data_IF_381278195032
#
_entry.id   IF_381278195032
#
_cell.length_a   1.000
_cell.length_b   1.000
_cell.length_c   1.000
_cell.angle_alpha   90.00
_cell.angle_beta   90.00
_cell.angle_gamma   90.00
#
_symmetry.space_group_name_H-M   'P 1'
#
loop_
_entity.id
_entity.type
_entity.pdbx_description
1 polymer ?
#
# COMPACT_ATOMS: atom_id res chain seq x y z
N UNK A 1 21.55 8.27 19.79
CA UNK A 1 20.84 9.34 19.61
C UNK A 1 21.97 10.25 20.31
N UNK A 2 23.28 9.77 20.98
CA UNK A 2 24.64 10.05 20.88
C UNK A 2 25.50 10.12 19.49
N UNK A 3 25.41 9.11 18.95
CA UNK A 3 26.36 8.52 18.31
C UNK A 3 25.94 9.53 16.88
N UNK A 4 24.60 9.22 16.65
CA UNK A 4 24.65 9.79 15.12
C UNK A 4 24.86 11.14 15.38
N UNK A 5 24.97 12.53 15.99
CA UNK A 5 25.21 13.50 15.65
C UNK A 5 26.75 13.54 15.81
N UNK A 6 27.61 13.02 16.80
CA UNK A 6 29.28 12.96 16.16
C UNK A 6 29.13 12.75 14.57
N UNK A 7 28.76 11.48 14.47
CA UNK A 7 28.69 11.06 12.60
C UNK A 7 28.19 12.09 11.47
N UNK A 8 27.79 12.88 12.24
CA UNK A 8 26.86 13.47 11.21
C UNK A 8 28.11 15.10 11.07
N UNK A 9 28.23 15.43 12.86
CA UNK A 9 29.05 16.47 12.24
C UNK A 9 30.73 16.07 11.82
N UNK A 10 30.80 15.11 12.05
CA UNK A 10 32.56 14.40 10.97
C UNK A 10 31.95 14.97 9.56
N UNK A 11 30.67 13.99 8.80
CA UNK A 11 30.48 14.04 7.74
C UNK A 11 30.13 15.52 7.46
N UNK A 12 29.54 16.67 8.29
CA UNK A 12 29.00 18.03 7.37
C UNK A 12 30.68 18.49 7.64
N UNK A 13 31.30 18.74 8.63
CA UNK A 13 32.82 19.43 9.01
C UNK A 13 33.22 18.82 7.35
N UNK A 14 33.73 17.53 7.37
CA UNK A 14 34.52 17.09 6.32
C UNK A 14 34.14 17.82 4.90
N UNK A 15 32.84 17.77 4.26
CA UNK A 15 32.49 17.94 3.14
C UNK A 15 31.68 18.82 2.86
N UNK A 16 31.11 19.71 3.70
CA UNK A 16 30.43 21.04 3.61
C UNK A 16 30.96 21.94 4.49
N UNK A 17 31.73 22.57 5.40
CA UNK A 17 32.30 23.26 6.23
C UNK A 17 33.58 23.56 5.94
N UNK A 18 34.38 22.44 5.61
CA UNK A 18 35.78 22.58 4.97
C UNK A 18 35.66 23.37 3.65
N UNK A 19 34.69 23.14 3.22
CA UNK A 19 34.63 23.07 1.39
C UNK A 19 34.19 24.91 1.06
N UNK A 20 33.60 25.61 2.18
CA UNK A 20 33.20 27.18 1.90
C UNK A 20 34.26 27.85 2.04
N UNK A 21 34.04 28.64 1.25
CA UNK A 21 35.17 30.02 1.50
C UNK A 21 35.14 30.96 2.85
N UNK A 22 34.47 30.81 3.61
CA UNK A 22 34.45 31.77 5.18
C UNK A 22 34.35 30.42 6.05
N UNK A 23 34.65 31.48 7.10
CA UNK A 23 34.64 30.51 8.42
C UNK A 23 32.97 31.05 8.90
N UNK A 24 32.71 29.69 9.56
CA UNK A 24 31.10 29.13 9.91
C UNK A 24 31.49 29.06 11.35
N UNK A 25 30.92 30.01 12.16
CA UNK A 25 30.98 30.27 13.64
C UNK A 25 30.39 28.86 14.36
N UNK A 26 30.62 28.44 15.39
CA UNK A 26 30.51 27.00 15.51
C UNK A 26 28.58 26.65 16.21
N UNK A 27 28.45 27.87 17.08
CA UNK A 27 26.43 28.12 17.32
C UNK A 27 26.31 27.87 15.74
N UNK A 28 26.27 28.32 14.32
CA UNK A 28 26.00 27.83 13.25
C UNK A 28 26.34 26.66 12.99
N UNK A 29 27.31 26.33 13.07
CA UNK A 29 27.48 24.51 13.01
C UNK A 29 26.47 23.62 13.43
N UNK A 30 26.19 24.15 14.89
CA UNK A 30 25.38 23.39 15.81
C UNK A 30 24.29 23.58 14.99
N UNK A 31 23.60 24.41 15.10
CA UNK A 31 22.37 24.66 14.19
C UNK A 31 21.93 23.81 13.04
N UNK A 32 23.16 24.13 11.73
CA UNK A 32 23.20 23.42 10.61
C UNK A 32 23.06 21.65 11.10
N UNK A 33 24.17 20.90 12.08
CA UNK A 33 24.14 20.14 12.19
C UNK A 33 22.99 19.13 12.77
N UNK A 34 22.23 20.04 13.44
CA UNK A 34 20.81 19.87 14.08
C UNK A 34 19.82 19.49 13.37
N UNK A 35 19.47 20.46 12.10
CA UNK A 35 18.73 20.70 11.04
C UNK A 35 19.07 19.27 10.22
N UNK A 36 20.39 19.00 9.96
CA UNK A 36 20.65 17.97 8.86
C UNK A 36 20.48 16.46 9.70
N UNK A 37 20.58 16.29 10.72
CA UNK A 37 19.84 15.19 11.82
C UNK A 37 18.74 15.08 11.46
N UNK A 38 17.73 16.13 11.81
CA UNK A 38 16.16 15.89 11.88
C UNK A 38 15.63 15.94 10.45
N UNK A 39 16.46 16.12 9.30
CA UNK A 39 16.08 15.58 7.87
C UNK A 39 16.79 14.23 7.97
N UNK A 40 17.96 13.74 8.34
CA UNK A 40 17.99 12.57 8.08
C UNK A 40 17.16 11.50 8.89
N UNK A 41 16.65 12.27 9.96
CA UNK A 41 15.19 10.99 11.02
C UNK A 41 14.33 11.43 10.37
N UNK A 42 14.03 11.81 9.68
CA UNK A 42 12.73 12.01 8.36
C UNK A 42 12.58 11.09 7.49
N UNK A 43 14.09 11.29 7.09
CA UNK A 43 14.20 10.55 5.98
C UNK A 43 14.24 8.98 6.20
N UNK A 44 14.95 8.61 7.09
CA UNK A 44 14.92 7.16 7.78
C UNK A 44 13.94 6.98 8.59
N UNK A 45 12.79 7.53 8.73
CA UNK A 45 11.53 7.33 9.20
C UNK A 45 10.41 7.09 7.74
N UNK A 46 10.89 8.13 6.82
CA UNK A 46 9.68 7.62 5.49
C UNK A 46 10.52 6.46 4.46
N UNK A 47 11.90 6.52 4.69
CA UNK A 47 12.38 4.94 3.71
C UNK A 47 13.22 4.55 4.50
N UNK A 48 13.53 3.08 5.05
CA UNK A 48 14.78 2.82 5.31
C UNK A 48 15.55 1.68 4.14
N UNK A 49 16.46 1.78 3.74
CA UNK A 49 16.93 0.58 3.18
C UNK A 49 17.86 -0.80 3.83
N UNK A 50 17.44 -1.48 3.92
CA UNK A 50 18.34 -2.82 4.31
C UNK A 50 19.29 -3.53 3.32
N UNK A 51 20.26 -3.91 3.66
CA UNK A 51 21.74 -4.84 3.06
C UNK A 51 20.74 -6.16 2.63
N UNK A 52 20.96 -6.05 1.34
CA UNK A 52 19.94 -7.34 0.35
C UNK A 52 20.89 -8.72 0.99
N UNK A 53 22.44 -8.71 1.33
CA UNK A 53 22.79 -9.93 2.15
C UNK A 53 22.36 -10.33 3.23
N UNK A 54 21.93 -9.42 4.19
CA UNK A 54 21.26 -9.67 5.42
C UNK A 54 20.14 -10.66 4.98
N UNK A 55 19.00 -9.75 3.91
CA UNK A 55 17.72 -11.25 3.13
C UNK A 55 18.00 -11.79 2.73
N UNK A 56 19.24 -12.10 2.27
CA UNK A 56 19.31 -13.41 1.14
C UNK A 56 19.94 -14.44 2.27
N UNK A 57 20.40 -14.16 3.39
CA UNK A 57 20.85 -15.10 4.61
C UNK A 57 19.69 -15.34 5.04
N UNK A 58 19.04 -14.40 5.64
CA UNK A 58 17.46 -14.85 6.66
C UNK A 58 16.32 -15.06 6.05
N UNK A 59 15.98 -14.49 5.15
CA UNK A 59 14.73 -14.45 4.63
C UNK A 59 14.71 -14.50 3.13
N UNK A 60 15.49 -15.43 2.60
CA UNK A 60 15.44 -15.57 0.72
C UNK A 60 14.39 -15.82 -0.24
N UNK A 61 13.40 -16.66 0.43
CA UNK A 61 12.03 -16.49 0.32
C UNK A 61 10.97 -15.01 -0.04
N UNK A 62 10.95 -14.25 1.11
CA UNK A 62 10.91 -13.17 0.98
C UNK A 62 11.36 -11.87 0.02
N UNK A 63 12.93 -12.21 -0.59
CA UNK A 63 13.53 -11.11 -1.05
C UNK A 63 12.78 -11.89 -2.57
N UNK A 64 12.90 -12.83 -2.82
CA UNK A 64 12.53 -13.48 -4.10
C UNK A 64 11.07 -13.12 -4.33
N UNK A 65 10.16 -12.90 -3.41
CA UNK A 65 8.75 -12.04 -3.17
C UNK A 65 8.68 -10.76 -3.95
N UNK A 66 9.71 -10.06 -3.19
CA UNK A 66 10.23 -8.76 -3.48
C UNK A 66 10.39 -8.02 -5.21
N UNK A 67 11.12 -9.28 -5.39
CA UNK A 67 11.52 -9.44 -7.25
C UNK A 67 10.32 -10.11 -7.70
N UNK A 68 9.54 -10.18 -7.65
CA UNK A 68 8.24 -10.93 -8.39
C UNK A 68 7.51 -9.52 -7.67
N UNK A 69 6.76 -9.50 -7.29
CA UNK A 69 5.74 -8.09 -6.96
C UNK A 69 6.44 -7.01 -7.60
N UNK A 70 7.82 -6.62 -7.76
CA UNK A 70 8.59 -5.53 -8.28
C UNK A 70 8.56 -5.84 -10.01
N UNK A 71 8.30 -7.03 -10.65
CA UNK A 71 8.27 -7.70 -11.68
C UNK A 71 6.70 -7.18 -12.23
N UNK A 72 5.97 -7.67 -11.42
CA UNK A 72 4.30 -7.99 -11.75
C UNK A 72 3.76 -6.19 -11.41
N UNK A 73 4.67 -4.93 -10.74
CA UNK A 73 4.05 -3.89 -10.87
C UNK A 73 4.49 -3.43 -12.04
N UNK A 74 5.41 -3.50 -12.76
CA UNK A 74 5.84 -3.05 -13.94
C UNK A 74 5.03 -3.49 -14.96
N UNK A 75 4.61 -5.11 -14.81
CA UNK A 75 4.06 -5.37 -15.76
C UNK A 75 2.77 -4.63 -15.70
N UNK A 76 2.21 -4.61 -14.53
CA UNK A 76 0.57 -3.86 -15.12
C UNK A 76 1.05 -2.22 -15.34
N UNK A 77 2.19 -1.81 -15.06
CA UNK A 77 2.09 -0.37 -15.18
C UNK A 77 2.13 -0.85 -16.27
N UNK A 78 3.23 -1.60 -17.40
CA UNK A 78 3.02 -1.45 -18.70
C UNK A 78 2.10 -1.20 -19.58
N UNK A 79 1.04 -2.36 -19.17
CA UNK A 79 -0.54 -2.82 -19.87
C UNK A 79 -1.08 -1.52 -19.24
N UNK A 80 -1.08 -0.73 -18.25
CA UNK A 80 -1.84 0.59 -18.00
C UNK A 80 -1.11 1.67 -18.73
N UNK A 81 0.05 1.93 -19.11
CA UNK A 81 0.58 3.01 -19.97
C UNK A 81 0.09 2.70 -21.64
N UNK A 82 0.26 1.24 -21.95
CA UNK A 82 0.18 1.20 -23.14
C UNK A 82 -1.40 1.21 -23.26
N UNK A 83 -2.09 0.65 -22.27
CA UNK A 83 -3.91 0.90 -23.21
C UNK A 83 -4.16 2.41 -22.76
N UNK A 84 -3.53 3.27 -22.08
CA UNK A 84 -3.54 4.69 -22.13
C UNK A 84 -5.08 5.00 -21.69
N UNK A 85 -5.10 6.25 -21.09
CA UNK A 85 -6.33 6.89 -20.68
C UNK A 85 -6.67 6.31 -19.39
N UNK A 86 -7.85 5.33 -19.07
CA UNK A 86 -8.29 5.37 -17.96
C UNK A 86 -7.67 4.35 -17.25
N UNK A 87 -6.81 3.44 -17.91
CA UNK A 87 -6.46 2.25 -17.41
C UNK A 87 -5.03 2.96 -16.72
N UNK A 88 -4.25 4.05 -16.78
CA UNK A 88 -3.52 4.37 -16.40
C UNK A 88 -4.31 5.27 -14.86
N UNK A 89 -5.20 6.46 -14.89
CA UNK A 89 -5.53 6.42 -13.84
C UNK A 89 -6.10 5.91 -12.97
N UNK A 90 -6.96 4.61 -13.43
CA UNK A 90 -7.06 3.28 -12.44
C UNK A 90 -6.00 2.65 -11.83
N UNK A 91 -4.61 2.85 -12.50
CA UNK A 91 -3.25 2.34 -11.67
C UNK A 91 -2.97 2.96 -11.00
N UNK A 92 -2.97 4.46 -11.05
CA UNK A 92 -2.28 5.61 -9.80
C UNK A 92 -3.69 5.45 -9.08
N UNK A 93 -4.90 5.00 -8.92
CA UNK A 93 -5.78 5.40 -8.07
C UNK A 93 -5.83 4.55 -6.75
N UNK A 94 -5.45 2.83 -7.91
CA UNK A 94 -4.84 1.99 -6.95
C UNK A 94 -3.47 1.89 -6.02
N UNK A 95 -3.15 2.79 -6.63
CA UNK A 95 -1.46 3.44 -6.03
C UNK A 95 -1.91 4.10 -4.28
N UNK A 96 -2.75 5.46 -5.18
CA UNK A 96 -3.28 6.20 -4.00
C UNK A 96 -4.25 5.31 -2.51
N UNK A 97 -5.00 4.87 -2.97
CA UNK A 97 -5.89 3.49 -2.41
C UNK A 97 -4.86 2.60 -1.28
N UNK A 98 -3.82 1.93 -2.27
CA UNK A 98 -2.50 1.35 -1.40
C UNK A 98 -2.02 2.69 -0.24
N UNK A 99 -1.59 3.52 -0.51
CA UNK A 99 -1.24 4.36 0.44
C UNK A 99 -2.10 4.69 1.30
N UNK A 100 -3.25 4.74 1.03
CA UNK A 100 -4.01 4.76 2.08
C UNK A 100 -4.48 4.03 2.70
N UNK A 101 -4.60 3.05 2.66
CA UNK A 101 -5.03 1.69 3.46
C UNK A 101 -3.91 1.15 4.36
N UNK A 102 -2.59 1.62 3.81
CA UNK A 102 -1.25 0.89 4.86
C UNK A 102 -1.05 2.35 5.50
N UNK A 103 -1.05 3.30 5.08
CA UNK A 103 -1.20 4.41 6.10
C UNK A 103 -2.10 4.47 7.03
N UNK A 104 -3.78 4.46 7.08
CA UNK A 104 -4.25 4.27 8.28
C UNK A 104 -4.29 3.31 9.33
N UNK A 105 -3.36 2.38 8.86
CA UNK A 105 -3.48 1.43 10.05
C UNK A 105 -2.06 2.14 11.21
N UNK A 106 -1.71 3.49 10.64
CA UNK A 106 -0.40 3.90 11.85
C UNK A 106 -0.91 5.34 12.43
N UNK A 107 -2.55 5.33 11.87
CA UNK A 107 -3.75 6.43 12.62
C UNK A 107 -4.14 6.22 14.14
N UNK A 108 -4.17 4.70 14.38
CA UNK A 108 -4.77 4.30 15.54
C UNK A 108 -4.25 2.85 15.90
N UNK A 109 -3.14 2.55 16.99
CA UNK A 109 -2.70 1.35 17.18
C UNK A 109 -3.98 0.14 16.52
N UNK A 110 -5.55 -0.07 17.14
CA UNK A 110 -6.28 -0.71 17.11
C UNK A 110 -6.85 -1.16 15.28
N UNK A 111 -5.98 -0.40 14.61
CA UNK A 111 -5.84 -0.95 13.04
C UNK A 111 -4.36 -1.16 12.63
N UNK A 112 -3.31 -1.30 13.07
CA UNK A 112 -1.92 -2.15 13.19
C UNK A 112 -2.26 -4.05 13.37
N UNK A 113 -3.31 -4.16 12.34
CA UNK A 113 -3.89 -5.91 12.39
C UNK A 113 -2.58 -6.55 11.90
N UNK A 114 -1.67 -6.05 11.16
CA UNK A 114 -0.47 -6.72 10.75
C UNK A 114 0.57 -6.48 10.70
N UNK A 115 1.64 -7.15 10.42
CA UNK A 115 2.90 -7.12 10.86
C UNK A 115 3.79 -7.72 9.37
N UNK A 116 4.44 -6.73 8.32
CA UNK A 116 5.46 -7.22 7.59
C UNK A 116 7.15 -7.41 7.90
N UNK A 117 7.19 -8.71 7.35
CA UNK A 117 8.15 -8.69 7.05
C UNK A 117 9.21 -7.35 6.34
N UNK A 118 10.57 -6.90 7.13
CA UNK A 118 11.15 -5.71 6.44
C UNK A 118 11.75 -6.26 5.41
N UNK A 119 11.73 -5.69 3.76
CA UNK A 119 12.54 -5.95 2.21
C UNK A 119 13.54 -4.80 2.51
N UNK A 120 14.43 -4.65 1.16
CA UNK A 120 14.97 -3.76 1.04
C UNK A 120 15.16 -2.45 1.10
N UNK A 121 13.79 -2.02 0.70
CA UNK A 121 13.33 -0.95 1.01
C UNK A 121 11.88 -0.53 1.92
N UNK A 122 11.66 -0.41 2.84
CA UNK A 122 10.63 -0.42 3.94
C UNK A 122 10.28 1.23 4.29
N UNK A 123 9.05 1.42 4.04
CA UNK A 123 8.34 2.99 4.49
C UNK A 123 7.51 2.80 5.75
N UNK A 124 7.38 3.70 6.20
CA UNK A 124 6.75 3.91 7.47
C UNK A 124 7.97 3.72 8.86
N UNK A 125 9.29 3.59 8.73
CA UNK A 125 9.75 3.77 10.13
C UNK A 125 9.67 2.12 10.27
N UNK A 126 10.62 1.26 9.11
CA UNK A 126 10.52 0.14 9.01
C UNK A 126 9.21 -0.87 9.05
N UNK A 127 7.66 -0.70 8.30
CA UNK A 127 6.82 -1.13 9.06
C UNK A 127 6.10 -1.67 7.27
N UNK A 128 6.22 -1.06 6.78
CA UNK A 128 5.38 -1.77 5.04
C UNK A 128 6.46 -1.56 3.94
N UNK A 129 6.74 -2.76 3.45
CA UNK A 129 7.86 -3.14 2.87
C UNK A 129 6.96 -2.41 1.32
N UNK A 130 7.88 -1.89 0.24
CA UNK A 130 7.67 -1.18 -0.96
C UNK A 130 6.74 -1.92 -1.71
N UNK A 131 7.04 -3.13 -1.92
CA UNK A 131 6.69 -4.13 -2.50
C UNK A 131 5.05 -4.49 -2.21
N UNK A 132 4.28 -4.04 -0.90
CA UNK A 132 3.11 -4.23 -0.44
C UNK A 132 2.52 -3.23 -1.64
N UNK A 133 2.72 -2.03 -1.09
CA UNK A 133 2.16 -0.75 -1.38
C UNK A 133 2.06 -1.13 -3.30
N UNK A 134 3.15 -1.14 -3.93
CA UNK A 134 3.45 -0.62 -5.60
C UNK A 134 2.89 -2.47 -5.95
N UNK A 135 3.44 -3.50 -5.50
CA UNK A 135 3.60 -4.46 -6.49
C UNK A 135 1.88 -5.15 -5.80
N UNK A 136 1.31 -5.97 -4.60
CA UNK A 136 0.45 -6.55 -4.43
C UNK A 136 -1.06 -6.29 -4.42
N UNK A 137 -1.10 -4.30 -4.05
CA UNK A 137 -2.20 -3.55 -4.72
C UNK A 137 -2.33 -3.77 -5.97
N UNK A 138 -1.24 -3.66 -6.63
CA UNK A 138 -1.28 -3.69 -8.28
C UNK A 138 -2.12 -4.94 -8.90
N UNK A 139 -0.87 -5.99 -8.80
CA UNK A 139 -1.64 -6.84 -8.97
C UNK A 139 -2.70 -7.77 -8.60
N UNK A 140 -3.28 -7.29 -7.16
CA UNK A 140 -4.56 -8.07 -7.04
C UNK A 140 -5.43 -6.90 -7.69
N UNK A 141 -5.71 -5.35 -7.36
CA UNK A 141 -6.44 -5.01 -7.36
C UNK A 141 -6.60 -4.61 -8.92
N UNK A 142 -6.10 -4.39 -9.80
CA UNK A 142 -5.50 -3.53 -11.03
C UNK A 142 -5.64 -5.07 -11.89
N UNK A 143 -5.02 -5.86 -11.62
CA UNK A 143 -5.70 -7.64 -12.54
C UNK A 143 -7.03 -7.84 -12.59
N UNK A 144 -7.46 -7.82 -11.36
CA UNK A 144 -8.84 -7.70 -11.21
C UNK A 144 -9.62 -7.30 -11.65
N UNK A 145 -9.67 -5.87 -11.56
CA UNK A 145 -10.21 -4.75 -12.56
C UNK A 145 -9.78 -4.90 -14.16
N UNK A 146 -8.62 -5.16 -14.07
CA UNK A 146 -8.96 -5.26 -15.84
C UNK A 146 -9.35 -6.98 -16.37
N UNK A 147 -9.06 -7.33 -15.50
CA UNK A 147 -10.08 -9.06 -15.93
C UNK A 147 -11.90 -8.70 -16.00
N UNK A 148 -12.48 -7.87 -14.56
CA UNK A 148 -13.79 -7.71 -14.74
C UNK A 148 -14.33 -6.70 -15.44
N UNK A 149 -13.56 -5.83 -15.98
CA UNK A 149 -13.50 -5.27 -17.32
C UNK A 149 -13.40 -5.88 -18.85
N UNK A 150 -12.64 -7.33 -18.82
CA UNK A 150 -12.85 -8.07 -19.79
C UNK A 150 -14.90 -9.12 -20.03
N UNK A 151 -15.15 -9.03 -18.89
CA UNK A 151 -16.16 -10.18 -18.58
C UNK A 151 -17.25 -9.17 -19.18
N UNK A 152 -17.26 -7.78 -19.26
CA UNK A 152 -18.61 -7.15 -19.55
C UNK A 152 -19.53 -7.15 -18.99
N UNK A 153 -19.18 -7.17 -17.71
CA UNK A 153 -20.72 -7.28 -17.03
C UNK A 153 -21.41 -5.79 -16.48
N UNK A 154 -22.72 -6.20 -16.58
CA UNK A 154 -23.16 -4.66 -15.79
C UNK A 154 -22.54 -3.99 -15.03
N UNK A 155 -22.80 -2.84 -14.23
CA UNK A 155 -22.50 -2.01 -13.24
C UNK A 155 -22.36 -2.02 -11.96
N UNK A 156 -23.65 -2.83 -11.94
CA UNK A 156 -23.88 -3.21 -10.33
C UNK A 156 -23.02 -4.37 -10.27
N UNK A 157 -22.74 -5.48 -11.22
CA UNK A 157 -22.16 -6.82 -10.97
C UNK A 157 -20.51 -6.64 -11.11
N UNK A 158 -19.85 -5.45 -11.91
CA UNK A 158 -18.73 -5.59 -12.07
C UNK A 158 -18.04 -5.14 -10.80
N UNK A 159 -18.41 -4.69 -9.95
CA UNK A 159 -17.89 -4.20 -8.64
C UNK A 159 -17.69 -5.48 -7.82
N UNK A 160 -18.52 -6.23 -7.54
CA UNK A 160 -19.10 -7.65 -6.74
C UNK A 160 -17.63 -8.89 -7.40
N UNK A 161 -17.73 -8.79 -8.91
CA UNK A 161 -16.66 -9.84 -9.76
C UNK A 161 -15.28 -8.74 -9.49
N UNK A 162 -15.22 -7.81 -9.22
CA UNK A 162 -13.66 -7.15 -8.94
C UNK A 162 -13.66 -7.85 -7.68
N UNK A 163 -13.73 -7.38 -6.66
CA UNK A 163 -13.80 -7.94 -4.99
C UNK A 163 -13.42 -9.77 -4.97
N UNK A 164 -14.29 -10.64 -5.26
CA UNK A 164 -14.17 -11.88 -5.31
C UNK A 164 -12.89 -11.96 -6.44
N UNK A 165 -12.72 -11.33 -7.71
CA UNK A 165 -11.65 -11.77 -8.22
C UNK A 165 -10.17 -11.23 -7.22
N UNK A 166 -10.31 -10.14 -6.63
CA UNK A 166 -9.08 -9.96 -5.79
C UNK A 166 -9.09 -11.35 -5.00
N UNK A 167 -10.07 -11.90 -4.00
CA UNK A 167 -10.02 -12.98 -3.05
C UNK A 167 -9.28 -14.32 -3.76
N UNK A 168 -9.74 -14.15 -5.02
CA UNK A 168 -9.18 -15.57 -5.67
C UNK A 168 -7.89 -15.62 -5.67
N UNK A 169 -7.29 -14.36 -6.71
CA UNK A 169 -5.92 -14.23 -6.57
C UNK A 169 -5.35 -14.12 -5.41
N UNK A 170 -5.64 -13.45 -3.97
CA UNK A 170 -4.90 -13.38 -2.92
C UNK A 170 -5.01 -14.44 -1.92
N UNK A 171 -6.00 -15.07 -2.18
CA UNK A 171 -5.97 -16.48 -1.52
C UNK A 171 -4.89 -16.95 -1.22
N UNK A 172 -4.12 -17.61 -2.02
CA UNK A 172 -2.89 -18.44 -2.27
C UNK A 172 -1.86 -17.50 -2.40
N UNK A 173 -1.65 -16.18 -2.47
CA UNK A 173 -0.16 -15.79 -1.74
C UNK A 173 -0.31 -15.24 -0.28
N UNK A 174 -1.81 -14.96 0.38
CA UNK A 174 -2.00 -14.90 1.49
C UNK A 174 -1.64 -16.29 2.38
N UNK A 175 -1.68 -17.61 2.01
CA UNK A 175 -1.56 -18.63 2.54
C UNK A 175 -0.26 -18.60 2.31
N UNK A 176 0.70 -18.80 1.41
CA UNK A 176 2.03 -18.78 0.97
C UNK A 176 2.77 -17.46 2.00
N UNK A 177 2.14 -16.25 1.86
CA UNK A 177 2.82 -15.09 2.80
C UNK A 177 2.63 -15.15 4.31
N UNK A 178 1.51 -15.62 5.18
CA UNK A 178 1.40 -16.39 6.08
C UNK A 178 2.69 -17.49 6.50
N UNK A 179 2.37 -18.27 5.67
CA UNK A 179 3.56 -19.92 5.77
C UNK A 179 5.05 -19.35 5.78
N UNK A 180 5.36 -18.34 5.17
CA UNK A 180 6.59 -18.01 4.71
C UNK A 180 7.33 -16.94 5.49
N UNK A 181 6.21 -16.05 6.68
CA UNK A 181 6.76 -15.50 7.55
C UNK A 181 6.71 -13.73 6.62
N UNK A 182 6.18 -13.80 5.50
CA UNK A 182 6.29 -12.13 4.53
C UNK A 182 5.37 -11.24 5.02
N UNK A 183 4.41 -11.90 5.99
CA UNK A 183 3.25 -10.70 6.83
C UNK A 183 3.09 -11.89 7.75
N UNK A 184 2.22 -11.41 9.11
CA UNK A 184 1.19 -11.98 9.92
C UNK A 184 0.39 -11.33 10.43
N UNK A 185 -0.33 -11.58 11.56
CA UNK A 185 -1.88 -10.84 11.73
C UNK A 185 -1.77 -11.17 13.47
N UNK A 186 -1.95 -10.09 13.78
CA UNK A 186 -2.27 -9.83 15.50
C UNK A 186 -3.43 -10.55 15.96
N UNK A 187 -3.26 -11.79 16.99
CA UNK A 187 -3.98 -12.59 17.93
C UNK A 187 -4.77 -11.85 18.52
N UNK A 188 -4.51 -10.11 19.19
CA UNK A 188 -5.80 -9.54 19.91
C UNK A 188 -6.68 -9.22 19.78
N UNK A 189 -7.08 -8.93 18.04
CA UNK A 189 -8.36 -8.66 17.48
C UNK A 189 -9.57 -10.02 17.29
N UNK A 190 -10.62 -9.94 17.94
CA UNK A 190 -11.49 -11.02 18.06
C UNK A 190 -11.88 -11.28 16.08
N UNK A 191 -11.98 -10.12 15.09
CA UNK A 191 -11.93 -10.57 13.67
C UNK A 191 -10.84 -11.05 13.31
N UNK A 192 -9.90 -11.46 13.89
CA UNK A 192 -8.71 -12.26 13.70
C UNK A 192 -8.26 -13.66 14.09
N UNK A 193 -9.36 -14.21 14.67
CA UNK A 193 -9.06 -15.38 15.30
C UNK A 193 -9.87 -16.68 14.54
N UNK A 194 -11.19 -16.10 13.64
CA UNK A 194 -11.33 -17.05 12.77
C UNK A 194 -10.48 -17.16 11.20
N UNK A 195 -9.63 -18.45 11.30
CA UNK A 195 -8.79 -18.29 9.81
C UNK A 195 -9.18 -19.74 8.99
N UNK A 196 -8.73 -19.92 7.76
CA UNK A 196 -8.86 -20.54 6.86
C UNK A 196 -7.35 -20.84 6.31
N UNK A 197 -6.56 -22.07 6.68
CA UNK A 197 -5.31 -21.97 6.36
C UNK A 197 -3.98 -20.51 6.53
N UNK A 198 -4.65 -20.59 8.32
CA UNK A 198 -4.01 -19.23 8.65
C UNK A 198 -4.05 -18.08 8.57
N UNK A 199 -5.12 -17.85 7.32
CA UNK A 199 -5.56 -16.84 7.05
C UNK A 199 -7.02 -15.99 7.59
N UNK A 200 -6.85 -14.93 7.93
CA UNK A 200 -8.66 -14.58 8.45
C UNK A 200 -9.29 -14.53 7.62
N UNK A 201 -10.41 -14.80 7.67
CA UNK A 201 -11.52 -14.64 7.14
C UNK A 201 -11.97 -13.36 6.56
N UNK A 202 -11.59 -12.41 7.77
CA UNK A 202 -11.98 -10.82 8.15
C UNK A 202 -11.26 -10.18 6.74
N UNK A 203 -10.17 -10.53 7.13
CA UNK A 203 -9.18 -10.25 5.92
C UNK A 203 -9.43 -10.43 4.19
N UNK A 204 -10.19 -11.70 3.76
CA UNK A 204 -10.39 -11.92 2.76
C UNK A 204 -11.61 -11.13 2.62
N UNK A 205 -12.39 -11.11 3.44
CA UNK A 205 -13.69 -9.84 3.14
C UNK A 205 -13.16 -8.55 3.30
N UNK A 206 -12.56 -8.34 3.98
CA UNK A 206 -11.78 -6.53 3.61
C UNK A 206 -11.11 -6.41 1.90
N UNK A 207 -10.43 -7.49 1.71
CA UNK A 207 -9.99 -6.96 0.33
C UNK A 207 -11.08 -7.01 -1.10
N UNK A 208 -12.18 -8.20 -0.44
CA UNK A 208 -13.29 -8.16 -1.53
C UNK A 208 -14.18 -6.70 -1.70
N UNK A 209 -14.62 -6.32 -0.39
CA UNK A 209 -14.98 -4.98 0.13
C UNK A 209 -14.22 -3.88 -0.75
N UNK A 210 -12.93 -3.81 -0.52
CA UNK A 210 -12.07 -2.92 -0.81
C UNK A 210 -11.83 -2.83 -2.25
N UNK A 211 -11.87 -4.39 -3.38
CA UNK A 211 -11.88 -3.95 -4.38
C UNK A 211 -13.27 -3.76 -5.18
N UNK A 212 -14.56 -3.83 -4.84
CA UNK A 212 -15.45 -3.98 -4.61
C UNK A 212 -16.23 -2.13 -5.11
N UNK A 213 -15.97 -1.52 -3.94
CA UNK A 213 -16.37 -0.51 -3.17
C UNK A 213 -15.50 0.92 -4.38
N UNK A 214 -14.01 0.34 -3.75
CA UNK A 214 -13.08 1.16 -5.15
C UNK A 214 -13.63 1.32 -6.44
N UNK A 215 -14.05 0.47 -6.69
CA UNK A 215 -14.10 -0.19 -8.88
C UNK A 215 -16.21 0.54 -8.89
N UNK A 216 -16.82 0.67 -7.49
CA UNK A 216 -18.26 1.31 -7.89
C UNK A 216 -18.02 2.29 -8.21
N UNK A 217 -16.96 3.04 -6.55
CA UNK A 217 -16.95 4.41 -6.53
C UNK A 217 -16.55 5.03 -7.76
N UNK A 218 -15.56 4.92 -8.61
CA UNK A 218 -14.77 5.37 -9.76
C UNK A 218 -15.55 4.66 -10.58
N UNK A 219 -16.67 4.11 -10.73
CA UNK A 219 -17.46 4.23 -11.75
C UNK A 219 -18.33 5.16 -12.09
N UNK A 220 -18.94 5.23 -10.48
CA UNK A 220 -20.11 6.25 -10.48
C UNK A 220 -19.24 7.75 -10.27
N UNK A 221 -18.05 8.43 -10.07
CA UNK A 221 -17.74 9.36 -10.02
C UNK A 221 -17.29 9.53 -11.87
N UNK A 222 -16.84 8.59 -12.68
CA UNK A 222 -16.49 9.13 -14.02
C UNK A 222 -17.69 9.03 -14.75
N UNK A 223 -19.17 8.03 -14.80
CA UNK A 223 -20.31 9.21 -14.92
C UNK A 223 -20.72 10.10 -14.82
N UNK A 224 -20.49 10.73 -13.61
CA UNK A 224 -21.15 12.18 -13.08
C UNK A 224 -20.35 12.91 -13.72
N UNK A 225 -18.84 12.97 -13.88
CA UNK A 225 -17.65 14.26 -14.06
C UNK A 225 -17.25 14.09 -15.42
N UNK A 226 -17.49 12.76 -15.95
CA UNK A 226 -16.67 12.17 -17.13
C UNK A 226 -17.32 12.19 -18.74
N UNK A 227 -17.07 12.19 -19.33
CA UNK A 227 -17.93 11.99 -21.09
C UNK A 227 -17.94 10.21 -21.02
N UNK A 228 -18.45 9.47 -21.75
CA UNK A 228 -18.29 8.05 -21.83
C UNK A 228 -16.86 7.64 -22.46
N UNK A 229 -16.66 8.35 -23.06
CA UNK A 229 -15.00 8.28 -23.77
C UNK A 229 -14.00 8.83 -23.06
N UNK A 230 -12.96 8.16 -23.45
CA UNK A 230 -11.49 9.46 -22.85
C UNK A 230 -11.47 10.62 -23.53
N UNK A 231 -11.40 11.84 -22.44
CA UNK A 231 -10.43 13.05 -22.90
C UNK A 231 -9.58 13.01 -22.65
N UNK A 232 -8.17 13.46 -22.83
CA UNK A 232 -6.85 13.87 -22.89
C UNK A 232 -7.28 15.65 -21.71
N UNK A 233 -7.88 16.16 -22.18
CA UNK A 233 -7.94 17.67 -21.74
C UNK A 233 -8.72 18.04 -20.36
N UNK A 234 -9.75 16.32 -20.45
CA UNK A 234 -9.97 16.44 -18.84
C UNK A 234 -9.21 15.50 -17.47
N UNK A 235 -7.49 15.34 -17.74
CA UNK A 235 -6.61 14.57 -16.98
C UNK A 235 -7.10 15.06 -15.76
N UNK A 236 -6.92 16.20 -15.19
CA UNK A 236 -7.27 16.81 -13.98
C UNK A 236 -8.06 16.13 -13.12
N UNK A 237 -9.66 15.78 -14.31
CA UNK A 237 -11.12 15.63 -13.10
C UNK A 237 -10.36 13.99 -13.49
N UNK A 238 -9.88 13.30 -14.24
CA UNK A 238 -9.81 12.11 -14.03
C UNK A 238 -9.14 11.66 -13.20
N UNK A 239 -7.58 12.06 -12.83
CA UNK A 239 -6.87 12.37 -11.04
C UNK A 239 -7.85 12.57 -10.08
N UNK A 240 -9.05 13.74 -9.89
CA UNK A 240 -9.76 13.99 -9.20
C UNK A 240 -10.53 12.31 -8.71
N UNK A 241 -11.36 12.34 -9.49
CA UNK A 241 -12.04 10.78 -9.80
C UNK A 241 -11.28 9.70 -9.03
N UNK A 242 -10.15 9.32 -9.92
CA UNK A 242 -9.83 8.27 -8.94
C UNK A 242 -9.20 8.44 -7.88
N UNK A 243 -8.86 9.43 -6.96
CA UNK A 243 -8.17 10.06 -5.99
C UNK A 243 -9.52 10.12 -5.29
N UNK A 244 -10.69 10.68 -5.16
CA UNK A 244 -11.81 10.29 -4.58
C UNK A 244 -12.00 9.42 -4.28
N UNK A 245 -12.26 8.16 -5.61
CA UNK A 245 -12.31 6.78 -5.78
C UNK A 245 -11.44 5.50 -4.68
N UNK A 246 -10.45 6.13 -4.35
CA UNK A 246 -9.52 5.33 -3.29
C UNK A 246 -9.45 6.09 -2.21
N UNK A 247 -10.10 7.25 -1.58
CA UNK A 247 -10.44 7.24 -0.16
C UNK A 247 -12.20 7.03 0.13
N UNK A 248 -12.79 7.89 -0.68
CA UNK A 248 -14.33 7.06 -0.47
C UNK A 248 -14.50 5.81 -0.72
N UNK A 249 -13.72 4.97 -1.44
CA UNK A 249 -13.59 3.45 -1.56
C UNK A 249 -13.36 2.74 -0.42
N UNK A 250 -11.92 3.63 0.42
CA UNK A 250 -11.76 2.83 1.68
C UNK A 250 -12.78 3.40 2.57
N UNK A 251 -13.31 4.09 2.48
CA UNK A 251 -14.29 4.60 3.92
C UNK A 251 -15.49 3.49 3.71
N UNK A 252 -15.77 3.60 2.53
CA UNK A 252 -17.20 2.48 2.15
C UNK A 252 -16.80 0.91 2.36
N UNK A 253 -15.62 0.75 1.97
CA UNK A 253 -15.06 -0.89 2.94
C UNK A 253 -15.24 -0.89 4.55
N UNK A 254 -14.59 0.04 4.99
CA UNK A 254 -15.03 0.05 6.50
C UNK A 254 -16.52 0.13 6.71
N UNK A 255 -17.38 0.54 6.17
CA UNK A 255 -18.84 0.85 6.58
C UNK A 255 -19.33 -0.97 6.08
N UNK A 256 -18.89 -1.26 4.92
CA UNK A 256 -19.64 -2.86 4.51
C UNK A 256 -18.81 -3.51 5.68
N UNK A 257 -17.69 -3.57 6.07
CA UNK A 257 -16.91 -3.96 6.73
C UNK A 257 -17.39 -4.78 8.11
N UNK A 258 -17.60 -3.24 8.65
CA UNK A 258 -18.72 -3.30 10.00
C UNK A 258 -20.07 -3.30 9.65
N UNK A 259 -21.02 -3.49 8.79
CA UNK A 259 -22.47 -3.58 8.99
C UNK A 259 -22.92 -4.73 8.06
N UNK A 260 -21.52 -5.59 7.74
CA UNK A 260 -21.89 -7.39 7.42
C UNK A 260 -21.25 -8.26 8.28
N UNK A 261 -19.95 -7.84 8.36
CA UNK A 261 -19.23 -8.96 9.47
C UNK A 261 -19.86 -8.75 10.95
N UNK A 262 -20.53 -7.56 11.33
CA UNK A 262 -20.95 -7.97 12.87
C UNK A 262 -22.44 -8.56 12.53
N UNK A 263 -23.31 -8.38 12.10
CA UNK A 263 -24.42 -9.25 11.96
C UNK A 263 -23.96 -10.67 11.90
N UNK A 264 -23.23 -10.82 10.84
CA UNK A 264 -22.82 -12.21 10.15
C UNK A 264 -22.01 -13.06 11.05
N UNK A 265 -21.42 -12.47 12.23
CA UNK A 265 -20.61 -13.10 13.31
C UNK A 265 -22.04 -13.44 14.34
N UNK A 266 -22.54 -12.27 15.47
CA UNK A 266 -23.72 -12.55 16.27
C UNK A 266 -24.30 -13.49 15.54
N UNK A 267 -25.16 -13.70 13.82
CA UNK A 267 -25.77 -14.71 13.93
C UNK A 267 -24.78 -16.35 14.15
N UNK A 268 -23.94 -16.21 13.53
CA UNK A 268 -23.37 -17.51 13.43
C UNK A 268 -23.28 -18.09 14.92
N UNK A 269 -22.45 -16.98 15.98
CA UNK A 269 -22.26 -17.34 17.27
C UNK A 269 -23.52 -17.88 17.77
N UNK A 270 -24.64 -17.09 17.42
CA UNK A 270 -26.26 -17.44 18.49
C UNK A 270 -26.40 -19.14 17.39
N UNK A 271 -26.19 -20.18 16.75
CA UNK A 271 -25.99 -21.00 16.36
C UNK A 271 -25.85 -22.06 16.25
#
# INVERSE_FOLDING_TARGET
>A
SFSSVFEMDYLLDKYVFNSLPFEVSEATKLSVTSVAVDIVRIADWWCKAQDPRKLIANHPSFLAAEVVFSLLCILTFCHAYRHGGRYLYTWIGITVLALSSEGIRFWNEKFDLLWHAQGVLTLWGMRTPVYAIFGIFQMLLYSSYVMARRLRLPFWAEGPAVGLLVVVISFPLQVIGAKLLWWQWHDSDPSMTDRIYSVPWSMLFFDACTGCSFTWVLHILRRLFLPHKYDWRLFVREFVCVFVAAILGLCLCGVSFVAILHPLRDILEAS
#
